data_IF_496308845924
#
_entry.id   IF_496308845924
#
_cell.length_a   1.000
_cell.length_b   1.000
_cell.length_c   1.000
_cell.angle_alpha   90.00
_cell.angle_beta   90.00
_cell.angle_gamma   90.00
#
_symmetry.space_group_name_H-M   'P 1'
#
loop_
_entity.id
_entity.type
_entity.pdbx_description
1 polymer ?
#
# COMPACT_ATOMS: atom_id res chain seq x y z
N UNK A 1 -19.20 -29.44 40.55
CA UNK A 1 -18.29 -30.21 39.55
C UNK A 1 -18.29 -28.74 38.73
N UNK A 2 -17.10 -27.61 39.35
CA UNK A 2 -16.06 -27.55 39.54
C UNK A 2 -15.37 -27.37 37.74
N UNK A 3 -15.53 -26.38 37.57
CA UNK A 3 -14.20 -25.96 36.38
C UNK A 3 -14.08 -24.59 36.48
N UNK A 4 -13.59 -23.60 37.85
CA UNK A 4 -12.12 -23.13 37.48
C UNK A 4 -12.15 -22.45 36.10
N UNK A 5 -12.08 -21.54 36.15
CA UNK A 5 -11.82 -20.18 35.00
C UNK A 5 -10.80 -19.07 35.43
N UNK A 6 -9.56 -19.41 34.44
CA UNK A 6 -8.46 -19.00 35.17
C UNK A 6 -8.04 -17.46 34.84
N UNK A 7 -7.48 -16.51 35.46
CA UNK A 7 -6.71 -15.24 36.13
C UNK A 7 -6.05 -15.18 34.86
N UNK A 8 -6.24 -13.91 34.35
CA UNK A 8 -4.76 -13.65 33.60
C UNK A 8 -3.68 -13.51 34.15
N UNK A 9 -2.38 -14.52 33.84
CA UNK A 9 -1.01 -13.80 34.57
C UNK A 9 -0.80 -12.83 33.56
N UNK A 10 -0.64 -12.02 34.75
CA UNK A 10 0.94 -10.98 34.90
C UNK A 10 2.33 -11.59 33.65
N UNK A 11 2.69 -11.50 32.83
CA UNK A 11 3.76 -11.60 32.42
C UNK A 11 5.16 -10.30 31.78
N UNK A 12 5.57 -9.60 33.05
CA UNK A 12 6.97 -8.46 32.72
C UNK A 12 7.16 -8.48 31.70
N UNK A 13 7.21 -7.82 30.49
CA UNK A 13 8.39 -7.47 29.89
C UNK A 13 9.50 -7.75 30.40
N UNK A 14 10.27 -8.92 30.04
CA UNK A 14 11.70 -9.29 30.41
C UNK A 14 12.55 -8.33 29.42
N UNK A 15 13.02 -6.79 29.59
CA UNK A 15 13.83 -5.81 29.05
C UNK A 15 15.23 -6.55 29.16
N UNK A 16 15.49 -7.87 28.32
CA UNK A 16 17.12 -8.37 28.40
C UNK A 16 17.88 -7.57 27.69
N UNK A 17 18.54 -6.70 28.71
CA UNK A 17 19.56 -5.73 28.09
C UNK A 17 20.51 -6.81 28.15
N UNK A 18 20.77 -7.19 26.93
CA UNK A 18 22.44 -8.02 26.46
C UNK A 18 22.47 -7.14 25.22
N UNK A 19 23.44 -6.26 25.49
CA UNK A 19 24.24 -5.15 24.77
C UNK A 19 25.43 -5.12 25.56
N UNK A 20 25.92 -5.82 25.85
CA UNK A 20 27.08 -5.88 26.62
C UNK A 20 28.03 -6.97 26.34
N UNK A 21 28.31 -6.77 25.30
CA UNK A 21 29.73 -8.24 24.69
C UNK A 21 30.70 -7.64 23.17
N UNK A 22 29.86 -6.46 22.50
CA UNK A 22 30.88 -5.95 21.42
C UNK A 22 31.58 -4.49 21.30
N UNK A 23 31.52 -4.33 22.43
CA UNK A 23 32.69 -3.11 22.69
C UNK A 23 33.93 -3.17 22.93
N UNK A 24 34.50 -4.58 23.11
CA UNK A 24 35.74 -4.62 24.21
C UNK A 24 36.65 -5.11 22.83
N UNK A 25 36.63 -5.67 21.74
CA UNK A 25 37.28 -5.76 20.80
C UNK A 25 37.68 -4.46 19.60
N UNK A 26 36.18 -3.63 19.37
CA UNK A 26 36.36 -2.75 18.55
C UNK A 26 37.44 -1.33 19.55
N UNK A 27 37.83 -1.62 20.33
CA UNK A 27 38.28 -0.43 21.34
C UNK A 27 40.12 -0.63 21.44
N UNK A 28 40.07 -2.65 20.99
CA UNK A 28 41.61 -3.00 20.62
C UNK A 28 42.09 -2.21 19.34
N UNK A 29 41.42 -2.67 18.59
CA UNK A 29 41.86 -2.82 17.53
C UNK A 29 41.63 -1.09 16.32
N UNK A 30 40.67 -0.18 17.47
CA UNK A 30 41.46 0.50 16.85
C UNK A 30 42.29 1.94 17.85
N UNK A 31 42.52 1.37 19.27
CA UNK A 31 43.99 1.99 19.84
C UNK A 31 45.56 1.40 18.77
N UNK A 32 45.15 0.47 18.46
CA UNK A 32 46.78 -0.35 17.66
C UNK A 32 46.85 0.64 16.37
N UNK A 33 45.91 0.95 15.47
CA UNK A 33 45.71 1.69 14.52
C UNK A 33 45.82 2.66 14.75
N UNK A 34 45.69 3.46 15.57
CA UNK A 34 45.85 4.91 16.09
C UNK A 34 47.28 5.35 17.03
N UNK A 35 47.79 3.97 17.13
CA UNK A 35 48.78 3.60 17.49
C UNK A 35 49.81 4.13 16.35
N UNK A 36 49.73 3.12 15.14
CA UNK A 36 50.31 3.16 14.13
C UNK A 36 50.50 4.45 13.23
N UNK A 37 49.30 5.44 13.29
CA UNK A 37 49.17 6.65 12.69
C UNK A 37 49.99 7.31 13.75
N UNK A 38 50.11 7.43 14.68
CA UNK A 38 50.96 8.28 15.41
C UNK A 38 52.32 7.88 15.42
N UNK A 39 52.70 6.82 14.99
CA UNK A 39 54.07 6.78 14.70
C UNK A 39 54.18 7.25 13.26
N UNK A 40 53.59 6.83 12.43
CA UNK A 40 53.43 7.10 10.95
C UNK A 40 53.87 8.67 10.76
N UNK A 41 52.64 9.60 11.87
CA UNK A 41 52.89 11.06 11.73
C UNK A 41 54.66 11.89 12.45
N UNK A 42 54.57 11.37 13.54
CA UNK A 42 55.88 11.33 14.54
C UNK A 42 56.92 11.31 13.29
N UNK A 43 57.17 9.96 12.87
CA UNK A 43 58.03 9.38 10.87
C UNK A 43 58.15 10.82 10.32
N UNK A 44 56.98 11.15 9.69
CA UNK A 44 57.04 11.92 8.89
C UNK A 44 57.02 14.06 9.27
N UNK A 45 57.13 13.64 10.39
CA UNK A 45 57.56 15.03 11.23
C UNK A 45 58.42 15.19 11.47
N UNK A 46 59.35 14.19 11.47
CA UNK A 46 61.14 13.95 11.20
C UNK A 46 62.05 14.08 10.33
N UNK A 47 60.89 13.93 8.99
CA UNK A 47 61.59 13.73 7.73
C UNK A 47 61.34 15.23 7.27
N UNK A 48 60.41 15.62 7.97
CA UNK A 48 60.59 17.18 7.24
C UNK A 48 59.90 18.15 8.15
N UNK A 49 60.84 19.53 8.13
CA UNK A 49 60.40 20.41 9.50
C UNK A 49 59.58 21.27 9.05
N UNK A 50 59.37 21.31 7.78
CA UNK A 50 57.86 21.96 7.74
C UNK A 50 56.44 21.60 7.83
N UNK A 51 56.33 19.69 7.52
CA UNK A 51 55.44 19.58 8.46
C UNK A 51 55.24 19.49 9.78
N UNK A 52 56.47 19.71 10.32
CA UNK A 52 56.31 19.49 12.14
C UNK A 52 56.25 20.65 12.62
N UNK A 53 56.52 22.12 11.68
CA UNK A 53 55.61 23.28 12.09
C UNK A 53 53.99 23.10 11.58
N UNK A 54 53.81 22.68 10.84
CA UNK A 54 52.22 22.50 10.36
C UNK A 54 51.55 21.54 11.17
N UNK A 55 51.95 20.54 11.64
CA UNK A 55 51.16 19.48 12.95
C UNK A 55 51.40 20.71 14.37
N UNK A 56 52.23 21.37 14.34
CA UNK A 56 52.37 22.03 15.95
C UNK A 56 51.46 23.61 15.00
N UNK A 57 50.57 24.01 14.62
CA UNK A 57 49.32 24.60 14.73
C UNK A 57 48.38 24.37 14.86
N UNK A 58 47.22 25.42 15.13
CA UNK A 58 45.69 24.71 15.63
C UNK A 58 45.65 23.84 14.56
N UNK A 59 44.97 23.80 13.19
CA UNK A 59 44.88 23.71 12.02
C UNK A 59 45.32 22.68 11.26
N UNK A 60 46.99 22.12 11.59
CA UNK A 60 47.39 21.25 11.22
C UNK A 60 46.92 19.94 11.83
N UNK A 61 46.63 20.12 13.35
CA UNK A 61 46.26 19.18 14.47
C UNK A 61 44.38 18.60 13.92
N UNK A 62 43.98 19.95 13.24
CA UNK A 62 42.51 19.66 12.76
C UNK A 62 42.34 18.77 11.54
N UNK A 63 43.49 19.00 10.95
CA UNK A 63 43.70 18.18 9.33
C UNK A 63 43.99 16.72 9.84
N UNK A 64 45.06 16.29 10.67
CA UNK A 64 45.29 15.41 11.01
C UNK A 64 44.06 14.52 11.44
N UNK A 65 42.98 15.00 12.07
CA UNK A 65 42.26 14.56 12.82
C UNK A 65 41.10 13.90 12.06
N UNK A 66 40.93 14.96 10.55
CA UNK A 66 40.03 14.98 9.72
C UNK A 66 40.43 13.73 8.96
N UNK A 67 42.07 13.79 8.43
CA UNK A 67 42.08 12.77 7.54
C UNK A 67 42.58 11.25 8.88
N UNK A 68 42.49 11.75 9.90
CA UNK A 68 42.18 9.74 10.76
C UNK A 68 40.89 9.42 10.66
N UNK A 69 40.43 10.23 10.98
CA UNK A 69 38.84 10.25 10.51
C UNK A 69 38.24 9.92 9.21
N UNK A 70 38.51 10.00 8.08
CA UNK A 70 38.54 9.69 7.16
C UNK A 70 39.09 7.93 6.42
N UNK A 71 40.20 7.87 6.88
CA UNK A 71 41.48 7.21 7.07
C UNK A 71 40.68 5.85 7.30
N UNK A 72 39.96 6.13 8.87
CA UNK A 72 38.87 4.90 9.89
C UNK A 72 37.48 4.74 9.06
N UNK A 73 37.20 5.45 8.29
CA UNK A 73 36.02 5.44 7.91
C UNK A 73 36.15 4.33 6.44
N UNK A 74 37.42 4.55 5.82
CA UNK A 74 38.19 3.43 4.59
C UNK A 74 38.01 2.93 4.76
N UNK A 75 38.37 1.74 6.15
CA UNK A 75 39.20 0.97 6.23
C UNK A 75 37.65 -0.30 6.56
N UNK A 76 36.54 0.20 6.58
CA UNK A 76 35.23 -0.39 6.93
C UNK A 76 35.13 -0.91 5.53
N UNK A 77 35.50 -2.17 5.37
CA UNK A 77 35.05 -3.40 4.71
C UNK A 77 32.94 -3.00 4.55
N UNK A 78 32.56 -2.14 3.37
CA UNK A 78 31.03 -1.68 3.16
C UNK A 78 30.73 -2.90 2.89
N UNK A 79 30.40 -3.98 3.21
CA UNK A 79 29.80 -5.59 2.62
C UNK A 79 27.84 -4.90 2.95
N UNK A 80 27.81 -4.75 1.52
CA UNK A 80 25.97 -4.51 0.98
C UNK A 80 26.11 -5.26 0.30
N UNK A 81 25.79 -6.83 1.42
CA UNK A 81 24.59 -7.71 0.61
C UNK A 81 24.85 -8.89 1.88
N UNK A 82 24.16 -10.20 1.79
CA UNK A 82 23.44 -11.13 2.86
C UNK A 82 24.91 -12.60 2.55
N UNK A 83 25.91 -11.89 1.87
CA UNK A 83 27.38 -12.47 1.50
C UNK A 83 28.75 -12.22 2.55
N UNK A 84 29.31 -13.16 3.59
CA UNK A 84 30.23 -12.82 4.16
C UNK A 84 31.36 -12.57 3.36
N UNK A 85 32.11 -12.34 3.77
CA UNK A 85 33.30 -11.76 3.20
C UNK A 85 34.31 -13.00 2.61
N UNK A 86 35.13 -13.02 1.67
CA UNK A 86 36.25 -13.77 1.48
C UNK A 86 37.14 -14.21 2.88
N UNK A 87 37.49 -13.17 3.72
CA UNK A 87 38.08 -12.84 4.62
C UNK A 87 37.41 -13.86 5.66
N UNK A 88 36.47 -13.22 6.24
CA UNK A 88 35.66 -13.67 6.95
C UNK A 88 35.19 -15.68 6.84
N UNK A 89 34.80 -15.52 5.38
CA UNK A 89 34.83 -17.27 5.30
C UNK A 89 36.44 -18.15 5.43
N UNK A 90 37.55 -17.58 5.47
CA UNK A 90 38.84 -18.21 5.99
C UNK A 90 38.73 -18.45 7.50
N UNK A 91 38.33 -17.28 8.17
CA UNK A 91 38.56 -17.47 9.53
C UNK A 91 37.38 -18.14 10.21
N UNK A 92 36.26 -18.26 9.48
CA UNK A 92 35.28 -19.24 9.83
C UNK A 92 35.71 -20.58 9.49
N UNK A 93 36.46 -20.97 8.32
CA UNK A 93 36.91 -22.25 7.85
C UNK A 93 38.08 -22.68 9.14
N UNK A 94 38.77 -21.43 9.69
CA UNK A 94 39.87 -21.66 10.48
C UNK A 94 39.57 -22.61 12.16
N UNK A 95 38.42 -21.52 12.34
CA UNK A 95 37.91 -21.98 13.29
C UNK A 95 37.00 -23.58 13.64
N UNK A 96 36.50 -23.29 12.78
CA UNK A 96 35.33 -24.81 11.83
C UNK A 96 35.59 -25.71 10.96
N UNK A 97 36.82 -26.91 10.80
CA UNK A 97 36.68 -27.19 9.69
C UNK A 97 35.64 -27.48 8.61
N UNK A 98 35.81 -26.84 7.60
CA UNK A 98 34.74 -26.91 6.38
C UNK A 98 33.19 -25.70 6.98
N UNK A 99 33.63 -24.64 8.10
CA UNK A 99 32.80 -24.43 8.43
C UNK A 99 31.60 -23.20 7.39
N UNK A 100 32.54 -22.99 6.35
CA UNK A 100 32.55 -22.01 5.52
C UNK A 100 31.14 -22.46 4.29
N UNK A 101 31.70 -23.97 3.85
CA UNK A 101 30.99 -24.85 3.23
C UNK A 101 29.00 -25.09 4.11
N UNK A 102 29.47 -25.45 5.33
CA UNK A 102 27.95 -25.83 6.31
C UNK A 102 27.34 -24.58 6.42
N UNK A 103 27.98 -23.07 6.16
CA UNK A 103 27.04 -22.00 6.31
C UNK A 103 26.51 -21.66 5.30
N UNK A 104 27.28 -21.81 3.73
CA UNK A 104 26.15 -21.89 2.69
C UNK A 104 25.45 -23.07 2.29
N UNK A 105 25.98 -23.75 2.49
CA UNK A 105 24.46 -25.10 2.53
C UNK A 105 23.57 -24.65 3.44
N UNK A 106 23.22 -24.29 4.89
CA UNK A 106 22.26 -23.95 5.32
C UNK A 106 21.40 -22.58 4.97
N UNK A 107 22.76 -21.87 4.28
CA UNK A 107 21.74 -20.49 3.82
C UNK A 107 20.86 -20.59 2.16
N UNK A 108 21.60 -21.79 1.56
CA UNK A 108 21.48 -22.31 0.46
C UNK A 108 19.89 -22.82 0.66
N UNK A 109 19.88 -24.38 1.98
CA UNK A 109 18.38 -24.43 2.36
C UNK A 109 17.12 -23.74 2.75
N UNK A 110 17.90 -22.95 3.23
CA UNK A 110 16.74 -21.75 3.71
C UNK A 110 16.43 -20.73 2.53
N UNK A 111 17.60 -20.18 1.88
CA UNK A 111 16.59 -19.67 0.90
C UNK A 111 15.62 -20.42 -0.15
N UNK A 112 16.31 -21.78 -0.47
CA UNK A 112 15.38 -22.79 -1.08
C UNK A 112 13.72 -22.97 -0.79
N UNK A 113 13.77 -22.99 0.96
CA UNK A 113 12.55 -23.17 1.54
C UNK A 113 11.99 -21.46 1.45
N UNK A 114 12.63 -20.35 1.59
CA UNK A 114 11.51 -19.17 1.33
C UNK A 114 11.34 -19.25 0.00
N UNK A 115 11.75 -19.56 -1.06
CA UNK A 115 11.12 -19.33 -2.67
C UNK A 115 10.08 -20.49 -2.69
N UNK A 116 10.57 -21.75 -1.90
CA UNK A 116 9.17 -22.81 -1.96
C UNK A 116 7.70 -21.62 -1.56
N UNK A 117 8.20 -21.34 0.01
CA UNK A 117 6.85 -20.65 0.30
C UNK A 117 6.36 -19.15 -0.27
N UNK A 118 7.26 -18.18 -1.11
CA UNK A 118 7.00 -17.44 -1.87
C UNK A 118 5.87 -17.83 -2.46
N UNK A 119 6.65 -18.94 -3.48
CA UNK A 119 5.43 -19.17 -4.30
C UNK A 119 4.35 -19.84 -4.23
N UNK A 120 4.44 -20.56 -2.48
CA UNK A 120 2.78 -20.86 -2.16
C UNK A 120 2.21 -19.85 -2.47
N UNK A 121 2.99 -18.72 -1.61
CA UNK A 121 2.06 -17.86 -1.40
C UNK A 121 1.52 -17.04 -2.53
N UNK A 122 2.22 -16.77 -3.47
CA UNK A 122 1.70 -16.34 -4.76
C UNK A 122 0.81 -17.08 -5.96
N UNK A 123 0.71 -18.08 -5.66
CA UNK A 123 -0.13 -19.20 -6.58
C UNK A 123 -1.48 -18.62 -5.43
N UNK A 124 -1.20 -18.75 -4.25
CA UNK A 124 -2.80 -18.69 -3.77
C UNK A 124 -2.99 -16.68 -4.10
N UNK A 125 -2.37 -15.91 -3.77
CA UNK A 125 -2.40 -14.89 -3.94
C UNK A 125 -3.39 -14.64 -5.43
N UNK A 126 -2.95 -15.76 -6.58
CA UNK A 126 -3.11 -15.43 -7.71
C UNK A 126 -4.58 -16.08 -8.45
N UNK A 127 -4.79 -17.39 -7.42
CA UNK A 127 -5.80 -18.15 -7.28
C UNK A 127 -7.42 -17.27 -6.59
N UNK A 128 -7.08 -16.69 -5.76
CA UNK A 128 -7.84 -15.45 -4.80
C UNK A 128 -8.11 -14.29 -5.60
N UNK A 129 -6.67 -13.72 -6.42
CA UNK A 129 -7.11 -12.89 -7.22
C UNK A 129 -8.51 -13.20 -9.09
N UNK A 130 -8.48 -14.16 -9.26
CA UNK A 130 -9.14 -15.35 -10.11
C UNK A 130 -10.27 -14.94 -9.61
N UNK A 131 -10.37 -15.96 -8.90
CA UNK A 131 -11.88 -15.99 -8.18
C UNK A 131 -12.74 -14.16 -7.61
N UNK A 132 -11.52 -13.77 -7.46
CA UNK A 132 -12.55 -12.26 -7.48
C UNK A 132 -12.55 -11.70 -8.66
N UNK A 133 -12.29 -12.11 -9.40
CA UNK A 133 -12.35 -11.34 -11.24
C UNK A 133 -13.66 -12.45 -11.51
N UNK A 134 -13.85 -13.29 -11.12
CA UNK A 134 -15.02 -14.07 -12.07
C UNK A 134 -16.42 -14.12 -11.12
N UNK A 135 -16.27 -13.63 -9.77
CA UNK A 135 -17.87 -12.81 -8.77
C UNK A 135 -17.84 -11.81 -9.55
N UNK A 136 -16.97 -10.45 -9.97
CA UNK A 136 -17.43 -9.60 -10.14
C UNK A 136 -17.78 -9.51 -11.97
N UNK A 137 -17.70 -10.28 -12.89
CA UNK A 137 -17.78 -11.02 -14.14
C UNK A 137 -19.51 -11.52 -14.50
N UNK A 138 -20.00 -12.57 -13.10
CA UNK A 138 -21.16 -12.74 -12.46
C UNK A 138 -21.83 -11.43 -12.19
N UNK A 139 -21.52 -10.64 -11.29
CA UNK A 139 -22.46 -9.70 -10.79
C UNK A 139 -22.26 -8.73 -12.27
N UNK A 140 -21.87 -8.50 -13.21
CA UNK A 140 -21.69 -7.46 -14.30
C UNK A 140 -22.93 -8.13 -15.19
N UNK A 141 -22.93 -9.36 -14.93
CA UNK A 141 -23.60 -10.35 -15.89
C UNK A 141 -25.12 -10.55 -15.82
N UNK A 142 -25.53 -10.34 -14.05
CA UNK A 142 -26.24 -9.76 -13.44
C UNK A 142 -27.38 -8.68 -13.60
N UNK A 143 -26.49 -7.24 -13.58
CA UNK A 143 -26.81 -6.52 -13.66
C UNK A 143 -27.60 -5.92 -15.07
N UNK A 144 -26.69 -6.54 -16.09
CA UNK A 144 -26.87 -6.18 -17.31
C UNK A 144 -28.33 -6.71 -17.62
N UNK A 145 -28.38 -8.20 -17.01
CA UNK A 145 -29.81 -8.52 -17.44
C UNK A 145 -31.18 -8.13 -16.76
N UNK A 146 -30.91 -7.76 -15.54
CA UNK A 146 -31.94 -6.92 -14.95
C UNK A 146 -32.02 -5.31 -15.24
N UNK A 147 -31.11 -5.04 -15.76
CA UNK A 147 -31.26 -3.70 -16.62
C UNK A 147 -31.65 -3.60 -17.59
N UNK A 148 -32.07 -5.03 -18.75
CA UNK A 148 -32.22 -5.09 -19.54
C UNK A 148 -33.94 -5.21 -19.16
N UNK A 149 -34.35 -6.16 -18.53
CA UNK A 149 -35.82 -6.37 -18.01
C UNK A 149 -36.40 -5.21 -17.75
N UNK A 150 -35.78 -4.17 -16.76
CA UNK A 150 -36.16 -2.92 -16.40
C UNK A 150 -36.71 -2.08 -17.62
N UNK A 151 -35.43 -2.22 -18.48
CA UNK A 151 -35.75 -1.04 -19.69
C UNK A 151 -36.73 -1.31 -20.58
N UNK A 152 -36.81 -2.96 -20.83
CA UNK A 152 -37.77 -3.35 -21.87
C UNK A 152 -39.05 -3.16 -21.04
N UNK A 153 -39.80 -3.16 -19.88
CA UNK A 153 -41.15 -3.25 -19.03
C UNK A 153 -41.37 -1.25 -19.05
N UNK A 154 -39.99 -0.57 -19.32
CA UNK A 154 -40.24 1.13 -18.58
C UNK A 154 -40.82 1.32 -20.51
N UNK A 155 -39.97 1.01 -21.20
CA UNK A 155 -39.94 0.81 -23.07
C UNK A 155 -42.29 0.58 -23.34
N UNK A 156 -42.33 -0.35 -22.69
CA UNK A 156 -43.83 -0.78 -23.03
C UNK A 156 -44.38 -0.05 -22.13
N UNK A 157 -44.40 0.46 -20.97
CA UNK A 157 -45.65 1.12 -20.34
C UNK A 157 -45.30 2.95 -21.12
N UNK A 158 -44.48 3.53 -21.64
CA UNK A 158 -44.22 4.41 -22.20
C UNK A 158 -45.33 4.81 -23.61
N UNK A 159 -45.27 3.64 -24.28
CA UNK A 159 -46.18 3.31 -25.11
C UNK A 159 -47.47 3.17 -24.82
N UNK A 160 -48.36 2.54 -23.40
CA UNK A 160 -49.12 2.44 -22.93
C UNK A 160 -50.07 4.05 -22.34
N UNK A 161 -48.83 4.89 -21.98
CA UNK A 161 -48.93 5.97 -21.60
C UNK A 161 -49.79 6.64 -22.51
N UNK A 162 -48.83 6.87 -23.81
CA UNK A 162 -48.95 7.64 -25.14
C UNK A 162 -49.99 7.35 -25.70
N UNK A 163 -50.64 5.88 -25.65
CA UNK A 163 -52.10 5.34 -26.67
C UNK A 163 -53.22 5.22 -25.56
N UNK A 164 -52.89 5.71 -24.59
CA UNK A 164 -53.97 6.20 -23.64
C UNK A 164 -54.43 8.03 -23.73
N UNK A 165 -53.05 8.49 -23.57
CA UNK A 165 -53.57 10.12 -23.78
C UNK A 165 -54.11 10.58 -25.26
N UNK A 166 -53.76 9.56 -25.91
CA UNK A 166 -54.06 9.93 -27.44
C UNK A 166 -55.55 9.60 -27.57
N UNK A 167 -55.85 8.38 -26.91
CA UNK A 167 -57.48 8.21 -27.00
C UNK A 167 -58.19 9.20 -26.26
N UNK A 168 -57.94 9.64 -24.89
CA UNK A 168 -58.33 10.74 -24.07
C UNK A 168 -58.41 11.65 -24.77
N UNK A 169 -57.43 12.37 -25.61
CA UNK A 169 -57.67 13.37 -26.56
C UNK A 169 -58.75 13.22 -27.51
N UNK A 170 -58.39 11.94 -28.62
CA UNK A 170 -59.87 11.59 -29.14
C UNK A 170 -61.29 11.88 -28.58
N UNK A 171 -61.23 11.30 -27.28
CA UNK A 171 -63.00 11.42 -26.61
C UNK A 171 -63.24 12.93 -26.49
N UNK A 172 -61.68 13.78 -26.13
CA UNK A 172 -62.53 14.84 -25.21
C UNK A 172 -62.78 16.04 -27.22
N UNK A 173 -62.25 15.87 -28.10
CA UNK A 173 -62.40 16.79 -29.45
C UNK A 173 -63.92 15.96 -29.47
N UNK A 174 -64.31 14.81 -29.56
CA UNK A 174 -65.55 14.16 -30.18
C UNK A 174 -66.80 14.39 -29.33
N UNK A 175 -66.51 15.04 -27.97
CA UNK A 175 -67.60 15.68 -26.76
C UNK A 175 -67.75 16.91 -27.27
N UNK A 176 -66.86 17.82 -27.51
CA UNK A 176 -66.68 19.27 -28.39
C UNK A 176 -67.79 18.92 -29.59
N UNK A 177 -67.67 18.24 -30.44
CA UNK A 177 -68.18 18.10 -31.27
C UNK A 177 -70.05 17.87 -31.01
N UNK A 178 -70.24 16.97 -30.36
CA UNK A 178 -71.43 16.49 -29.82
C UNK A 178 -72.00 17.89 -29.11
N UNK A 179 -71.80 19.05 -28.86
CA UNK A 179 -72.18 20.55 -28.86
C UNK A 179 -71.54 20.30 -26.33
N UNK A 180 -71.14 19.33 -26.06
CA UNK A 180 -70.75 18.92 -24.57
C UNK A 180 -69.19 19.52 -24.67
N UNK A 181 -69.32 21.21 -24.92
CA UNK A 181 -67.50 21.62 -24.82
C UNK A 181 -67.26 21.50 -23.36
N UNK A 182 -68.13 21.89 -22.14
CA UNK A 182 -67.71 22.35 -20.58
C UNK A 182 -66.62 20.91 -20.50
N UNK A 183 -67.36 19.86 -20.76
CA UNK A 183 -66.88 18.76 -20.35
C UNK A 183 -65.82 17.81 -21.51
N UNK A 184 -65.86 18.62 -22.48
CA UNK A 184 -64.78 17.99 -23.52
C UNK A 184 -63.28 19.10 -23.09
N UNK A 185 -63.54 19.93 -22.74
CA UNK A 185 -62.41 21.01 -22.33
C UNK A 185 -61.81 20.84 -21.45
N UNK A 186 -62.57 20.53 -20.10
CA UNK A 186 -61.89 19.81 -18.78
C UNK A 186 -61.41 18.25 -18.85
N UNK A 187 -61.86 17.60 -19.47
CA UNK A 187 -61.24 16.45 -19.79
C UNK A 187 -59.85 16.21 -20.75
N UNK A 188 -59.33 17.26 -21.50
CA UNK A 188 -58.28 17.88 -22.18
C UNK A 188 -57.65 18.07 -21.37
N UNK A 189 -58.09 19.35 -20.60
CA UNK A 189 -57.54 20.14 -19.70
C UNK A 189 -56.88 19.29 -18.35
N UNK A 190 -57.57 18.48 -18.02
CA UNK A 190 -56.83 17.60 -17.14
C UNK A 190 -55.89 16.72 -17.60
N UNK A 191 -56.26 16.00 -18.52
CA UNK A 191 -55.15 15.20 -19.62
C UNK A 191 -53.56 15.73 -19.48
N UNK A 192 -53.59 17.11 -19.47
CA UNK A 192 -52.83 18.18 -19.64
C UNK A 192 -51.63 18.07 -18.15
N UNK A 193 -52.50 18.63 -17.38
CA UNK A 193 -52.18 18.76 -16.44
C UNK A 193 -51.54 17.42 -15.04
N UNK A 194 -52.44 16.04 -15.66
CA UNK A 194 -51.56 14.86 -15.03
C UNK A 194 -50.38 14.74 -16.07
N UNK A 195 -50.16 14.53 -17.62
CA UNK A 195 -48.78 14.68 -17.77
C UNK A 195 -47.56 15.67 -16.99
N UNK A 196 -48.28 16.76 -17.27
CA UNK A 196 -46.59 18.20 -16.81
C UNK A 196 -46.95 17.77 -15.53
N UNK A 197 -47.35 16.73 -14.55
CA UNK A 197 -47.36 16.47 -13.17
C UNK A 197 -46.65 15.42 -13.38
N UNK A 198 -46.25 14.51 -13.92
CA UNK A 198 -45.17 13.17 -14.24
C UNK A 198 -44.28 13.63 -14.37
N UNK A 199 -44.07 14.97 -15.57
CA UNK A 199 -42.66 15.50 -15.51
C UNK A 199 -42.00 16.67 -14.79
N UNK A 200 -42.78 17.13 -14.08
CA UNK A 200 -42.66 17.98 -12.67
C UNK A 200 -41.91 16.78 -11.83
N UNK A 201 -42.21 15.13 -11.71
CA UNK A 201 -41.82 14.95 -10.41
C UNK A 201 -40.78 13.76 -11.30
N UNK A 202 -40.75 13.43 -12.50
CA UNK A 202 -39.22 13.14 -12.90
C UNK A 202 -38.12 13.98 -12.76
N UNK A 203 -38.73 15.01 -12.90
CA UNK A 203 -37.41 16.65 -13.03
C UNK A 203 -36.70 16.61 -11.76
N UNK A 204 -37.60 16.23 -10.36
CA UNK A 204 -37.39 16.72 -9.08
C UNK A 204 -36.64 15.73 -8.64
N UNK A 205 -36.57 14.08 -8.83
CA UNK A 205 -36.13 13.24 -8.67
C UNK A 205 -34.38 13.10 -9.20
N UNK A 206 -34.43 13.67 -10.60
CA UNK A 206 -33.05 13.62 -11.21
C UNK A 206 -32.11 14.92 -10.07
N UNK A 207 -32.81 15.59 -9.74
CA UNK A 207 -32.06 17.07 -8.97
C UNK A 207 -31.45 16.68 -7.21
N UNK A 208 -32.29 15.46 -6.91
CA UNK A 208 -32.16 15.11 -5.72
C UNK A 208 -30.99 14.41 -5.29
N UNK A 209 -30.87 13.28 -6.86
CA UNK A 209 -29.69 12.11 -6.88
C UNK A 209 -28.40 12.72 -7.19
N UNK A 210 -28.38 13.68 -8.30
CA UNK A 210 -27.47 14.84 -8.22
C UNK A 210 -26.41 15.26 -7.24
N UNK A 211 -27.66 15.42 -6.31
CA UNK A 211 -27.33 16.28 -5.28
C UNK A 211 -26.64 15.62 -4.34
N UNK A 212 -27.00 13.92 -3.89
CA UNK A 212 -26.59 12.74 -3.04
C UNK A 212 -25.12 13.01 -3.85
N UNK A 213 -25.25 12.77 -4.85
CA UNK A 213 -23.44 12.43 -6.13
C UNK A 213 -22.80 13.38 -5.72
N UNK A 214 -23.15 14.70 -5.58
CA UNK A 214 -21.98 15.66 -5.12
C UNK A 214 -21.65 15.54 -3.59
N UNK A 215 -22.46 15.54 -2.84
CA UNK A 215 -22.12 15.03 -1.18
C UNK A 215 -20.79 14.54 -0.56
N UNK A 216 -20.53 13.34 -1.67
CA UNK A 216 -19.90 11.93 -1.28
C UNK A 216 -18.59 12.24 -0.31
N UNK A 217 -18.87 11.13 0.38
CA UNK A 217 -18.42 11.10 2.35
C UNK A 217 -16.96 11.76 1.86
N UNK A 218 -16.98 12.66 2.84
CA UNK A 218 -15.33 13.37 3.08
C UNK A 218 -14.53 12.14 3.40
N UNK A 219 -13.05 12.08 3.20
CA UNK A 219 -12.03 10.99 3.50
C UNK A 219 -12.06 11.60 4.82
N UNK A 220 -12.09 10.80 5.79
CA UNK A 220 -11.83 10.52 7.52
C UNK A 220 -10.51 10.00 7.23
#
# INVERSE_FOLDING_TARGET
MTNTADTPSDNPRREDNDSTSHESEHTVFSAEISQEITDAVRQLSESNPAIGQLLKSIDGKEAVRELTTVAISVVKEHHSGPTPSGRQLREYNAIFPDGANRLFTTVEVEQAHRHEMEKKIFDYNMSRLQMQQDVQLGELSLKKTSLQVVADRDARSQYFAGGLSLIVLCVGVWLISLQHVEAGVALIATNFIGIAAVFLTQRFKKSEEKEKAKSGPEPD
#
